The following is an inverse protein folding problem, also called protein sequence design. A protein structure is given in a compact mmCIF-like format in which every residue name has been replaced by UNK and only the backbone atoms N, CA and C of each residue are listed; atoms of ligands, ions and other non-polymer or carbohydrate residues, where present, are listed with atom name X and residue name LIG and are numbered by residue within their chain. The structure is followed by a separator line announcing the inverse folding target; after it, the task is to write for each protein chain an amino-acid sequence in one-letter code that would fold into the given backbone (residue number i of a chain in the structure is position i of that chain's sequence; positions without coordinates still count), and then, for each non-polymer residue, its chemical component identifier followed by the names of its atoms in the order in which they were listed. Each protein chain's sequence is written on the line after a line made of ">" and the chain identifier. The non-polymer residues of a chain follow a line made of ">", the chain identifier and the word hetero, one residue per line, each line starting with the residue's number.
data_IF_818292075349
#
_entry.id   IF_818292075349
#
_cell.length_a   1.000
_cell.length_b   1.000
_cell.length_c   1.000
_cell.angle_alpha   90.00
_cell.angle_beta   90.00
_cell.angle_gamma   90.00
#
_symmetry.space_group_name_H-M   'P 1'
#
loop_
_entity.id
_entity.type
_entity.pdbx_description
1 polymer ?
#
# COMPACT_ATOMS: atom_id res chain seq x y z
N UNK A 1 -10.94 -24.74 -28.95
CA UNK A 1 -10.21 -24.57 -27.78
C UNK A 1 -8.71 -23.36 -27.52
N UNK A 2 -9.23 -22.01 -26.93
CA UNK A 2 -8.47 -21.15 -27.03
C UNK A 2 -7.41 -20.62 -26.46
N UNK A 3 -6.59 -21.03 -26.84
CA UNK A 3 -5.21 -20.09 -26.30
C UNK A 3 -5.17 -18.96 -25.36
N UNK A 4 -5.63 -19.22 -24.26
CA UNK A 4 -5.55 -17.57 -23.99
C UNK A 4 -3.69 -17.09 -23.42
N UNK A 5 -3.24 -16.41 -24.82
CA UNK A 5 -2.21 -15.75 -24.32
C UNK A 5 -2.01 -15.82 -23.37
N UNK A 6 -0.46 -16.25 -22.83
CA UNK A 6 -0.14 -15.76 -20.96
C UNK A 6 0.50 -14.51 -21.49
N UNK A 7 -0.55 -13.38 -20.97
CA UNK A 7 -0.04 -12.26 -20.84
C UNK A 7 1.09 -11.70 -20.05
N UNK A 8 2.56 -11.87 -20.52
CA UNK A 8 3.21 -11.41 -19.49
C UNK A 8 3.55 -10.38 -18.78
N UNK A 9 4.23 -9.79 -17.45
CA UNK A 9 4.20 -8.70 -17.09
C UNK A 9 5.76 -8.43 -16.12
N UNK A 10 6.37 -7.31 -15.81
CA UNK A 10 7.92 -7.43 -15.05
C UNK A 10 7.85 -7.33 -13.75
N UNK A 11 7.94 -8.35 -13.85
CA UNK A 11 8.73 -8.59 -11.92
C UNK A 11 10.55 -8.52 -11.63
N UNK A 12 10.44 -7.50 -11.43
CA UNK A 12 12.00 -6.67 -11.21
C UNK A 12 12.44 -6.85 -12.44
N UNK A 13 13.32 -7.49 -12.94
CA UNK A 13 14.46 -7.81 -14.55
C UNK A 13 13.50 -8.84 -14.99
N UNK A 14 12.39 -9.32 -14.45
CA UNK A 14 12.32 -10.98 -15.05
C UNK A 14 11.02 -10.40 -15.75
N UNK A 15 10.73 -11.55 -17.06
CA UNK A 15 8.80 -11.45 -17.82
C UNK A 15 8.70 -12.81 -16.59
N UNK A 16 6.96 -12.65 -16.09
CA UNK A 16 6.58 -13.26 -15.42
C UNK A 16 5.08 -13.13 -15.99
N UNK A 17 4.54 -14.50 -16.10
CA UNK A 17 2.68 -14.37 -16.40
C UNK A 17 2.47 -13.69 -15.66
N UNK A 18 1.04 -12.51 -15.90
CA UNK A 18 0.32 -11.91 -15.25
C UNK A 18 -0.23 -12.53 -14.07
N UNK A 19 -0.83 -13.63 -14.44
CA UNK A 19 -1.04 -14.28 -13.07
C UNK A 19 -0.21 -15.12 -11.87
N UNK A 20 0.97 -15.18 -12.09
CA UNK A 20 2.03 -15.43 -11.34
C UNK A 20 2.34 -14.36 -10.60
N UNK A 21 2.57 -12.99 -11.07
CA UNK A 21 3.08 -11.91 -10.61
C UNK A 21 2.11 -11.74 -9.11
N UNK A 22 1.19 -11.41 -8.68
CA UNK A 22 0.69 -11.02 -7.50
C UNK A 22 1.19 -12.12 -6.19
N UNK A 23 1.56 -13.59 -6.77
CA UNK A 23 2.15 -14.58 -6.03
C UNK A 23 3.62 -14.38 -5.33
N UNK A 24 4.08 -14.20 -6.53
CA UNK A 24 5.82 -13.74 -6.53
C UNK A 24 5.58 -12.35 -5.75
N UNK A 25 4.94 -11.54 -5.51
CA UNK A 25 5.37 -10.05 -5.15
C UNK A 25 5.04 -10.66 -3.48
N UNK A 26 3.88 -11.02 -3.02
CA UNK A 26 3.44 -11.48 -1.91
C UNK A 26 4.54 -12.54 -1.42
N UNK A 27 5.20 -13.41 -1.51
CA UNK A 27 6.02 -14.11 -1.47
C UNK A 27 7.35 -13.48 -0.75
N UNK A 28 7.90 -12.54 -1.78
CA UNK A 28 8.73 -11.69 -1.13
C UNK A 28 8.42 -10.72 -0.20
N UNK A 29 7.11 -9.74 -0.04
CA UNK A 29 6.70 -9.10 0.86
C UNK A 29 6.30 -10.04 2.54
N UNK A 30 5.58 -11.08 2.18
CA UNK A 30 5.89 -11.95 3.64
C UNK A 30 6.85 -12.56 4.19
N UNK A 31 8.52 -12.57 2.91
CA UNK A 31 9.17 -12.87 3.57
C UNK A 31 10.12 -11.68 4.63
N UNK A 32 9.72 -10.71 4.46
CA UNK A 32 10.68 -9.89 4.95
C UNK A 32 9.63 -8.54 5.71
N UNK A 33 8.66 -9.18 5.94
CA UNK A 33 7.63 -8.13 6.40
C UNK A 33 7.50 -7.93 7.98
N UNK A 34 8.66 -8.72 9.04
CA UNK A 34 8.92 -8.94 10.32
C UNK A 34 10.04 -7.59 9.97
N UNK A 35 10.91 -7.32 9.01
CA UNK A 35 11.67 -6.40 8.86
C UNK A 35 11.89 -5.14 7.97
N UNK A 36 10.85 -5.05 7.74
CA UNK A 36 10.47 -4.77 6.26
C UNK A 36 10.97 -2.75 6.16
N UNK A 37 10.52 -2.36 7.41
CA UNK A 37 10.83 -0.91 7.99
C UNK A 37 13.01 -1.05 8.33
N UNK A 38 13.49 -1.71 8.60
CA UNK A 38 14.50 -1.52 8.82
C UNK A 38 15.36 -1.76 8.05
N UNK A 39 14.77 -2.66 6.76
CA UNK A 39 15.32 -3.11 5.72
C UNK A 39 14.76 -1.96 4.29
N UNK A 40 14.40 -0.80 4.57
CA UNK A 40 13.81 0.30 4.31
C UNK A 40 14.63 1.40 4.38
N UNK A 41 15.08 1.05 6.08
CA UNK A 41 16.44 2.23 6.03
C UNK A 41 17.97 2.55 5.91
N UNK A 42 18.00 0.84 6.12
CA UNK A 42 19.35 0.59 5.86
C UNK A 42 19.27 0.65 3.98
N UNK A 43 18.74 0.32 3.26
CA UNK A 43 18.91 0.21 1.91
C UNK A 43 18.27 1.93 1.16
N UNK A 44 18.19 2.99 2.17
CA UNK A 44 17.97 4.04 1.64
C UNK A 44 18.57 5.49 2.68
N UNK A 45 19.32 4.90 3.41
CA UNK A 45 19.79 5.61 4.46
C UNK A 45 18.63 6.27 5.34
N UNK A 46 18.22 6.14 5.26
CA UNK A 46 17.03 6.72 6.27
C UNK A 46 16.32 8.02 5.42
N UNK A 47 16.52 8.14 3.61
CA UNK A 47 15.65 9.11 2.75
C UNK A 47 14.56 8.60 2.54
N UNK A 48 14.08 7.69 2.34
CA UNK A 48 12.55 7.41 2.31
C UNK A 48 11.64 7.88 3.32
N UNK A 49 11.99 8.34 4.89
CA UNK A 49 11.41 8.92 5.96
C UNK A 49 11.16 10.45 5.51
N UNK A 50 12.02 11.69 4.52
CA UNK A 50 12.31 12.41 4.05
C UNK A 50 11.14 12.59 3.16
N UNK A 51 10.93 11.37 1.99
CA UNK A 51 10.50 11.62 0.84
C UNK A 51 8.37 10.99 1.23
N UNK A 52 8.93 10.40 2.54
CA UNK A 52 7.25 10.01 2.73
C UNK A 52 6.78 11.69 3.58
N UNK A 53 7.76 12.31 4.52
CA UNK A 53 7.28 13.90 4.88
C UNK A 53 6.82 14.69 3.43
N UNK A 54 7.77 14.70 2.87
CA UNK A 54 7.53 15.42 1.95
C UNK A 54 6.16 15.21 1.09
N UNK A 55 5.99 14.11 0.98
CA UNK A 55 4.54 13.52 0.22
C UNK A 55 3.60 13.87 0.82
N UNK A 56 3.61 13.63 2.12
CA UNK A 56 2.25 13.78 3.27
C UNK A 56 2.51 15.25 2.91
N UNK A 57 3.43 16.31 2.91
CA UNK A 57 2.90 18.13 3.34
C UNK A 57 2.71 18.35 1.73
N UNK A 58 3.46 17.81 1.04
CA UNK A 58 2.31 17.87 -0.43
C UNK A 58 1.10 17.64 -0.55
N UNK A 59 0.29 16.31 -0.41
CA UNK A 59 -0.86 16.16 0.07
C UNK A 59 -1.98 17.06 0.24
N UNK A 60 -0.87 17.66 1.37
CA UNK A 60 -1.42 18.49 2.47
C UNK A 60 -3.02 18.14 2.75
N UNK A 61 -3.33 17.22 3.95
CA UNK A 61 -4.69 16.61 4.22
C UNK A 61 -5.25 17.12 5.31
N UNK A 62 -6.82 17.30 4.85
CA UNK A 62 -7.68 18.45 5.83
C UNK A 62 -8.08 17.75 7.28
N UNK A 63 -7.99 18.21 8.82
CA UNK A 63 -8.53 17.67 8.96
C UNK A 63 -10.08 16.56 9.03
N UNK A 64 -10.54 15.78 9.12
CA UNK A 64 -11.79 14.66 9.02
C UNK A 64 -11.76 14.64 7.50
N UNK A 65 -10.85 14.84 6.55
CA UNK A 65 -10.79 14.42 5.03
C UNK A 65 -10.45 12.73 5.17
N UNK A 66 -10.95 12.10 4.20
CA UNK A 66 -11.28 10.72 4.21
C UNK A 66 -10.42 10.03 2.70
N UNK A 67 -8.89 9.57 3.06
CA UNK A 67 -8.12 9.02 2.53
C UNK A 67 -8.10 7.49 2.91
N UNK A 68 -8.12 7.04 1.20
CA UNK A 68 -7.26 5.40 1.58
C UNK A 68 -5.71 5.55 0.81
N UNK A 69 -4.94 4.69 1.91
CA UNK A 69 -3.69 4.77 1.54
C UNK A 69 -3.63 3.09 0.93
N UNK A 70 -3.55 3.20 -0.51
CA UNK A 70 -3.86 1.53 -1.50
C UNK A 70 -2.16 1.27 -1.41
N UNK A 71 -2.01 0.30 -1.39
CA UNK A 71 -0.82 -0.47 -0.80
C UNK A 71 0.32 -0.03 -0.12
N UNK A 72 -0.80 0.67 1.20
CA UNK A 72 -0.12 1.49 1.95
C UNK A 72 1.07 0.42 3.65
N UNK A 73 0.37 -1.53 3.57
CA UNK A 73 1.43 -2.01 3.63
C UNK A 73 1.24 -2.18 5.35
N UNK A 74 2.03 -1.46 6.05
CA UNK A 74 2.10 -1.70 7.34
C UNK A 74 1.55 -0.03 8.08
N UNK A 75 1.40 0.72 7.11
CA UNK A 75 0.89 2.05 7.52
C UNK A 75 1.66 3.09 7.32
N UNK A 76 3.05 3.37 7.04
CA UNK A 76 3.54 4.48 7.23
C UNK A 76 3.33 5.69 6.72
N UNK A 77 2.44 6.14 5.58
CA UNK A 77 1.83 7.28 5.26
C UNK A 77 0.38 7.07 5.44
N UNK A 78 0.00 5.73 5.73
CA UNK A 78 -1.75 6.51 6.50
C UNK A 78 -1.39 6.97 7.94
N UNK A 79 -0.36 6.31 8.63
CA UNK A 79 -0.27 7.21 9.92
C UNK A 79 0.50 8.37 10.18
N UNK A 80 1.20 8.83 8.75
CA UNK A 80 1.54 10.61 9.01
C UNK A 80 0.09 11.03 8.11
N UNK A 81 -0.53 10.68 7.39
CA UNK A 81 -1.69 11.20 7.50
C UNK A 81 -3.06 11.52 8.72
N UNK A 82 -2.71 10.51 8.77
CA UNK A 82 -3.76 10.55 10.37
C UNK A 82 -3.47 11.55 11.47
N UNK A 83 -1.83 11.58 11.82
CA UNK A 83 -1.26 12.86 12.75
C UNK A 83 -1.46 13.85 12.03
N UNK A 84 -1.84 14.45 11.17
CA UNK A 84 -2.32 15.58 10.43
C UNK A 84 -4.25 15.96 10.28
N UNK A 85 -4.81 14.72 10.58
CA UNK A 85 -5.80 14.76 11.12
C UNK A 85 -7.03 13.77 10.25
N UNK A 86 -6.08 13.39 9.00
CA UNK A 86 -7.16 13.08 8.23
C UNK A 86 -7.67 11.51 8.57
N UNK A 87 -8.88 11.09 8.46
CA UNK A 87 -9.40 9.28 8.58
C UNK A 87 -9.16 8.87 7.09
N UNK A 88 -8.23 7.65 7.81
CA UNK A 88 -7.47 7.14 6.59
C UNK A 88 -7.84 5.40 6.68
N UNK A 89 -8.28 4.82 5.53
CA UNK A 89 -7.99 3.36 5.47
C UNK A 89 -6.62 3.03 4.89
N UNK A 90 -5.99 1.89 5.28
CA UNK A 90 -5.29 1.36 4.67
C UNK A 90 -5.62 0.20 3.90
N UNK A 91 -5.42 0.03 2.74
CA UNK A 91 -6.05 -1.26 1.95
C UNK A 91 -4.36 -1.58 1.20
N UNK A 92 -4.28 -3.16 1.56
CA UNK A 92 -3.52 -3.72 0.78
C UNK A 92 -3.85 -5.30 0.79
N UNK A 93 -3.30 -5.81 -0.59
CA UNK A 93 -3.15 -7.09 -0.86
C UNK A 93 -2.94 -7.99 0.49
N UNK A 94 -1.89 -8.05 1.20
CA UNK A 94 -1.33 -8.68 1.60
C UNK A 94 -1.21 -8.29 3.17
N UNK A 95 -2.49 -9.62 3.83
CA UNK A 95 -2.67 -9.47 5.32
C UNK A 95 -1.18 -9.54 6.00
N UNK A 96 -0.26 -10.33 5.96
CA UNK A 96 0.62 -10.13 6.75
C UNK A 96 0.98 -8.48 7.23
N UNK A 97 1.12 -7.75 5.87
CA UNK A 97 1.50 -6.24 6.20
C UNK A 97 0.97 -5.73 6.80
N UNK A 98 -0.64 -5.97 6.96
CA UNK A 98 -2.20 -5.35 7.19
C UNK A 98 -1.95 -5.64 9.18
N UNK A 99 -1.07 -6.83 9.29
CA UNK A 99 -1.54 -7.47 10.80
C UNK A 99 -0.26 -6.65 11.64
N UNK A 100 1.05 -6.76 10.69
CA UNK A 100 2.11 -5.65 11.40
C UNK A 100 1.74 -4.17 11.34
N UNK A 101 0.78 -4.02 10.61
CA UNK A 101 0.28 -2.32 10.60
C UNK A 101 -0.01 -2.28 11.89
N UNK A 102 -1.42 -3.23 12.14
CA UNK A 102 -2.21 -2.73 13.30
C UNK A 102 -1.16 -3.09 14.70
N UNK A 103 -0.10 -4.13 14.58
CA UNK A 103 0.52 -4.14 15.91
C UNK A 103 1.64 -2.85 16.26
N UNK A 104 1.64 -2.47 14.58
CA UNK A 104 2.34 -0.92 14.81
C UNK A 104 1.58 0.03 15.63
N UNK A 105 -0.03 0.20 15.24
CA UNK A 105 -0.62 1.05 15.71
C UNK A 105 -0.82 1.05 17.44
N UNK A 106 -0.69 -0.14 17.70
CA UNK A 106 -1.45 -0.89 19.18
C UNK A 106 -0.49 -0.38 20.07
N UNK A 107 1.45 -0.91 19.42
CA UNK A 107 2.39 -0.20 19.83
C UNK A 107 2.79 1.45 20.02
N UNK A 108 1.99 2.12 19.63
CA UNK A 108 1.80 3.66 19.31
C UNK A 108 0.79 3.83 20.62
N UNK A 109 0.09 2.89 20.51
CA UNK A 109 -1.09 3.68 21.89
C UNK A 109 -2.51 4.35 21.05
N UNK A 110 -2.43 4.46 19.33
CA UNK A 110 -3.83 4.45 18.74
C UNK A 110 -4.70 3.85 19.24
N UNK A 111 -5.72 4.24 19.79
CA UNK A 111 -6.90 3.57 20.03
C UNK A 111 -7.89 4.26 18.77
N UNK A 112 -8.11 4.90 18.35
CA UNK A 112 -8.46 5.37 16.76
C UNK A 112 -7.22 5.58 15.54
N UNK A 113 -6.87 4.08 15.09
CA UNK A 113 -5.90 3.97 14.18
C UNK A 113 -6.52 4.14 12.86
N UNK A 114 -5.72 3.62 11.77
CA UNK A 114 -6.27 3.08 10.90
C UNK A 114 -7.01 2.40 10.34
N UNK A 115 -8.58 2.36 9.66
CA UNK A 115 -9.07 1.29 9.20
C UNK A 115 -7.96 -0.09 8.24
N UNK A 116 -7.98 -1.17 8.48
CA UNK A 116 -7.26 -1.98 8.16
C UNK A 116 -7.98 -2.74 7.03
N UNK A 117 -7.79 -2.46 6.03
CA UNK A 117 -8.63 -3.25 5.14
C UNK A 117 -7.97 -4.00 3.82
N UNK A 118 -8.17 -5.38 3.76
CA UNK A 118 -7.65 -6.26 2.66
C UNK A 118 -8.26 -6.33 1.69
N UNK A 119 -7.49 -6.02 0.49
CA UNK A 119 -8.08 -5.83 -0.77
C UNK A 119 -7.27 -5.62 -2.02
N UNK A 120 -7.80 -5.54 -3.36
CA UNK A 120 -6.79 -5.71 -4.67
C UNK A 120 -7.17 -4.24 -4.97
N UNK A 121 -6.27 -3.50 -5.56
CA UNK A 121 -5.84 -2.40 -6.39
C UNK A 121 -6.63 -2.33 -7.34
N UNK A 122 -7.04 -3.55 -8.35
CA UNK A 122 -7.60 -3.39 -9.39
C UNK A 122 -9.56 -3.65 -9.23
N UNK A 123 -9.75 -4.06 -7.83
CA UNK A 123 -10.85 -4.12 -7.51
C UNK A 123 -11.22 -3.56 -6.20
N UNK A 124 -11.05 -2.11 -5.49
CA UNK A 124 -11.49 -1.87 -4.12
C UNK A 124 -12.59 -1.68 -3.44
N UNK A 125 -12.29 -2.60 -2.42
CA UNK A 125 -13.54 -3.05 -1.66
C UNK A 125 -14.33 -1.92 -0.50
N UNK A 126 -14.59 -0.83 -1.09
CA UNK A 126 -15.05 0.77 -0.84
C UNK A 126 -16.00 1.26 -1.65
N UNK A 127 -16.91 1.82 -1.84
CA UNK A 127 -18.26 2.12 -2.23
C UNK A 127 -17.71 3.24 -3.11
N UNK A 128 -18.21 3.73 -4.11
CA UNK A 128 -17.68 4.35 -4.81
C UNK A 128 -18.05 6.23 -4.62
N UNK A 129 -17.39 6.86 -4.32
CA UNK A 129 -17.34 8.16 -4.26
C UNK A 129 -17.15 8.18 -2.17
N UNK A 130 -16.80 7.12 -1.66
CA UNK A 130 -16.61 7.07 0.02
C UNK A 130 -15.38 7.25 0.60
N UNK A 131 -14.70 7.80 -0.25
CA UNK A 131 -13.66 8.49 0.14
C UNK A 131 -12.91 9.87 -0.65
N UNK A 132 -12.65 10.69 -0.13
CA UNK A 132 -11.93 11.89 -0.80
C UNK A 132 -10.71 12.03 -1.83
N UNK A 133 -9.94 11.12 -1.15
CA UNK A 133 -8.38 11.05 -1.76
C UNK A 133 -8.26 9.72 -2.20
N UNK A 134 -7.28 8.75 -2.47
CA UNK A 134 -6.36 7.95 -2.55
C UNK A 134 -4.68 8.29 -2.45
N UNK A 135 -4.00 7.76 -1.99
CA UNK A 135 -2.37 8.00 -1.66
C UNK A 135 -2.22 6.59 -2.50
N UNK A 136 -1.38 6.14 -3.29
CA UNK A 136 -0.48 4.80 -3.84
C UNK A 136 0.82 5.23 -3.69
N UNK A 137 2.14 5.11 -2.64
CA UNK A 137 3.31 5.13 -2.06
C UNK A 137 3.99 4.25 -2.85
N UNK A 138 5.12 4.00 -3.61
CA UNK A 138 5.82 2.75 -4.25
C UNK A 138 4.65 1.35 -4.57
N UNK A 139 3.99 1.56 -4.20
CA UNK A 139 3.10 0.10 -4.29
C UNK A 139 2.47 -0.27 -6.39
N UNK A 140 2.48 1.20 -6.81
CA UNK A 140 1.54 1.00 -8.01
C UNK A 140 2.40 0.02 -9.09
N UNK A 141 3.63 -0.13 -8.95
CA UNK A 141 4.47 -0.96 -9.64
C UNK A 141 4.48 -2.31 -9.71
N UNK A 142 3.98 -2.92 -8.63
CA UNK A 142 3.93 -3.87 -7.81
C UNK A 142 2.57 -4.48 -8.44
N UNK A 143 1.25 -3.54 -8.67
CA UNK A 143 0.14 -3.95 -8.95
C UNK A 143 0.58 -4.79 -10.88
N UNK A 144 -0.50 -5.75 -10.74
CA UNK A 144 -0.81 -6.46 -12.10
C UNK A 144 -0.86 -5.60 -13.43
N UNK A 145 -2.03 -5.06 -13.38
CA UNK A 145 -2.54 -3.84 -14.13
C UNK A 145 -2.34 -2.61 -13.43
N UNK A 146 -1.81 -1.43 -13.58
CA UNK A 146 -1.63 -0.45 -13.35
C UNK A 146 -2.93 0.58 -13.83
N UNK A 147 -2.95 0.26 -14.92
CA UNK A 147 -3.73 1.08 -15.81
C UNK A 147 -5.69 1.07 -15.21
N UNK A 148 -5.74 -0.16 -14.90
CA UNK A 148 -6.82 -0.76 -14.75
C UNK A 148 -7.27 -0.28 -12.79
N UNK A 149 -5.98 -0.27 -12.23
CA UNK A 149 -5.89 0.11 -11.00
C UNK A 149 -6.37 1.52 -10.72
N UNK A 150 -6.05 2.60 -11.47
CA UNK A 150 -5.89 3.72 -11.82
C UNK A 150 -7.51 4.22 -12.25
N UNK A 151 -8.15 3.25 -12.75
CA UNK A 151 -9.83 3.01 -13.26
C UNK A 151 -10.64 3.55 -12.22
N UNK A 152 -10.41 2.23 -11.12
CA UNK A 152 -10.81 1.64 -10.25
C UNK A 152 -11.17 3.16 -9.33
#
# INVERSE_FOLDING_TARGET
>A
MSQASDETTHFGFREVPKTAKAGLVREVFDSVAGRYDLMNDVMSLGVHRLWKQAFVHQVAPRVGEKFVDLAGGTGDIAFALGDAGADVAVCDYNAQMLRQGRKRAADKGLTEGPLWVAGDAQALPFASAARDAITIAFGLRNVTDPAKALRE
#
